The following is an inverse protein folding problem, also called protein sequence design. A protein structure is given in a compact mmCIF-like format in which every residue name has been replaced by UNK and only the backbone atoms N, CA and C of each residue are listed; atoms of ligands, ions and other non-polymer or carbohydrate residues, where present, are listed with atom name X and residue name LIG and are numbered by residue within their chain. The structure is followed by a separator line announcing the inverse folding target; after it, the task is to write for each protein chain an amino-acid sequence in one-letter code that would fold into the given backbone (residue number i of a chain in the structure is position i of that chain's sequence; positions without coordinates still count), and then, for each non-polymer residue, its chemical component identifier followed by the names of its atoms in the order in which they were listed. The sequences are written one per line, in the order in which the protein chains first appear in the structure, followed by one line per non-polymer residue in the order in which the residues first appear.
data_IF_740407140633
#
_entry.id   IF_740407140633
#
_cell.length_a   1.000
_cell.length_b   1.000
_cell.length_c   1.000
_cell.angle_alpha   90.00
_cell.angle_beta   90.00
_cell.angle_gamma   90.00
#
_symmetry.space_group_name_H-M   'P 1'
#
loop_
_entity.id
_entity.type
_entity.pdbx_description
1 polymer ?
#
# COMPACT_ATOMS: atom_id res chain seq x y z
N UNK A 1 28.84 -8.38 11.28
CA UNK A 1 27.49 -8.15 9.85
C UNK A 1 28.48 -8.91 9.06
N UNK A 2 27.92 -10.81 8.85
CA UNK A 2 28.49 -11.33 8.05
C UNK A 2 27.95 -10.94 6.56
N UNK A 3 28.68 -11.98 4.95
CA UNK A 3 28.16 -11.40 3.66
C UNK A 3 26.54 -11.75 3.69
N UNK A 4 26.22 -12.73 4.14
CA UNK A 4 24.72 -13.50 4.12
C UNK A 4 23.61 -12.02 4.71
N UNK A 5 24.07 -11.04 5.64
CA UNK A 5 23.43 -10.14 6.74
C UNK A 5 23.24 -9.06 5.43
N UNK A 6 24.23 -8.73 4.29
CA UNK A 6 24.03 -7.68 3.42
C UNK A 6 23.71 -8.25 2.38
N UNK A 7 22.85 -9.49 1.68
CA UNK A 7 22.50 -9.63 0.97
C UNK A 7 20.86 -9.81 1.04
N UNK A 8 20.70 -10.13 2.91
CA UNK A 8 19.47 -10.20 3.21
C UNK A 8 19.06 -8.50 3.29
N UNK A 9 19.54 -7.76 3.90
CA UNK A 9 19.69 -6.49 3.63
C UNK A 9 19.48 -5.99 2.45
N UNK A 10 20.38 -5.87 1.36
CA UNK A 10 20.01 -5.37 -0.13
C UNK A 10 18.64 -6.17 -0.86
N UNK A 11 18.39 -7.52 -0.57
CA UNK A 11 17.25 -7.62 -1.23
C UNK A 11 15.17 -7.46 -0.67
N UNK A 12 16.11 -6.97 0.75
CA UNK A 12 14.66 -5.91 1.57
C UNK A 12 14.29 -4.72 1.02
N UNK A 13 15.70 -4.33 1.01
CA UNK A 13 15.61 -2.80 0.57
C UNK A 13 14.87 -3.08 -1.33
N UNK A 14 15.31 -3.36 -1.91
CA UNK A 14 15.02 -3.75 -3.43
C UNK A 14 13.30 -3.82 -3.47
N UNK A 15 12.89 -4.73 -2.46
CA UNK A 15 11.82 -5.13 -2.47
C UNK A 15 11.04 -4.06 -1.88
N UNK A 16 10.84 -3.72 -0.64
CA UNK A 16 10.44 -2.47 -0.54
C UNK A 16 10.60 -1.16 -1.79
N UNK A 17 11.74 -1.12 -2.06
CA UNK A 17 11.86 0.19 -3.31
C UNK A 17 10.60 -0.19 -4.19
N UNK A 18 10.76 -1.73 -4.23
CA UNK A 18 9.78 -2.36 -5.71
C UNK A 18 8.27 -2.07 -5.78
N UNK A 19 8.39 -2.31 -3.98
CA UNK A 19 6.61 -2.41 -3.77
C UNK A 19 6.29 -1.21 -3.88
N UNK A 20 7.03 0.19 -3.36
CA UNK A 20 6.75 1.77 -3.49
C UNK A 20 6.48 1.94 -4.90
N UNK A 21 7.32 1.87 -5.54
CA UNK A 21 7.21 2.38 -7.52
C UNK A 21 5.80 0.86 -7.72
N UNK A 22 5.69 0.18 -7.51
CA UNK A 22 4.24 -0.52 -7.87
C UNK A 22 3.04 0.43 -7.06
N UNK A 23 3.18 0.66 -5.63
CA UNK A 23 1.78 1.46 -5.25
C UNK A 23 1.76 2.85 -5.80
N UNK A 24 3.29 3.61 -5.85
CA UNK A 24 3.09 4.53 -7.13
C UNK A 24 2.58 4.69 -8.15
N UNK A 25 2.64 3.39 -9.27
CA UNK A 25 2.11 3.04 -10.18
C UNK A 25 0.84 3.18 -10.29
N UNK A 26 0.08 2.31 -9.24
CA UNK A 26 -1.23 2.24 -8.64
C UNK A 26 -1.93 3.06 -8.17
N UNK A 27 -1.42 4.13 -7.86
CA UNK A 27 -1.83 5.29 -7.46
C UNK A 27 -2.47 6.48 -8.44
N UNK A 28 -1.00 6.20 -9.36
CA UNK A 28 -1.44 7.11 -10.42
C UNK A 28 -1.89 7.10 -11.39
N UNK A 29 -2.06 5.50 -12.15
CA UNK A 29 -2.68 4.98 -13.02
C UNK A 29 -4.58 4.83 -12.30
N UNK A 30 -4.63 4.27 -11.71
CA UNK A 30 -5.65 3.66 -11.46
C UNK A 30 -6.60 4.70 -9.93
N UNK A 31 -5.71 4.76 -8.81
CA UNK A 31 -6.55 5.32 -7.76
C UNK A 31 -6.92 6.79 -7.86
N UNK A 32 -5.85 7.64 -8.53
CA UNK A 32 -6.31 8.84 -8.78
C UNK A 32 -7.37 8.58 -9.86
N UNK A 33 -7.43 8.23 -11.18
CA UNK A 33 -8.18 8.66 -12.00
C UNK A 33 -9.56 8.07 -11.55
N UNK A 34 -9.49 7.40 -10.65
CA UNK A 34 -10.67 6.29 -10.37
C UNK A 34 -11.49 6.58 -9.18
N UNK A 35 -10.88 7.55 -8.30
CA UNK A 35 -11.20 8.57 -7.19
C UNK A 35 -11.28 7.34 -6.16
N UNK A 36 -10.41 6.39 -5.71
CA UNK A 36 -10.48 5.04 -4.90
C UNK A 36 -9.74 5.79 -3.70
N UNK A 37 -9.17 6.60 -3.55
CA UNK A 37 -7.68 7.44 -2.75
C UNK A 37 -8.34 7.80 -1.90
N UNK A 38 -8.29 7.97 -0.31
CA UNK A 38 -9.04 8.63 0.63
C UNK A 38 -7.57 8.59 1.61
N UNK A 39 -7.70 10.11 2.52
CA UNK A 39 -6.78 10.44 2.78
C UNK A 39 -7.61 10.30 4.74
N UNK A 40 -8.01 8.88 4.81
CA UNK A 40 -8.51 8.46 6.04
C UNK A 40 -7.96 7.94 6.75
N UNK A 41 -8.21 7.18 7.94
CA UNK A 41 -7.67 5.88 8.53
C UNK A 41 -9.03 4.95 8.31
N UNK A 42 -8.30 4.18 8.20
CA UNK A 42 -9.62 2.46 7.79
C UNK A 42 -10.06 2.11 8.44
N UNK A 43 -11.60 1.60 8.42
CA UNK A 43 -12.58 0.62 9.27
C UNK A 43 -11.96 -0.06 10.17
N UNK A 44 -11.54 -0.40 11.05
CA UNK A 44 -11.48 -1.62 11.67
C UNK A 44 -9.94 -1.71 11.66
N UNK A 45 -8.74 -1.00 12.65
CA UNK A 45 -7.50 -1.39 12.09
C UNK A 45 -6.40 -2.50 12.80
N UNK A 46 -7.68 -3.82 12.81
CA UNK A 46 -6.92 -4.87 13.84
C UNK A 46 -6.22 -5.55 12.10
N UNK A 47 -4.94 -6.21 12.89
CA UNK A 47 -3.58 -6.53 12.08
C UNK A 47 -2.67 -5.67 11.71
N UNK A 48 -3.20 -4.15 12.01
CA UNK A 48 -1.98 -2.90 11.77
C UNK A 48 -1.38 -3.05 12.65
N UNK A 49 0.05 -2.88 12.87
CA UNK A 49 1.08 -2.70 14.18
C UNK A 49 1.35 -1.53 14.75
N UNK A 50 0.77 -1.36 16.07
CA UNK A 50 0.96 -0.27 16.34
C UNK A 50 2.18 0.81 16.23
N UNK A 51 3.05 0.34 16.00
CA UNK A 51 4.34 0.77 15.89
C UNK A 51 4.53 0.76 14.17
N UNK A 52 3.62 1.03 13.43
CA UNK A 52 3.88 1.00 12.22
C UNK A 52 3.12 2.20 11.76
N UNK A 53 1.95 3.00 13.16
CA UNK A 53 1.77 3.96 13.03
C UNK A 53 1.63 5.13 14.42
N UNK A 54 1.98 4.80 15.60
CA UNK A 54 2.34 5.26 16.02
C UNK A 54 3.78 5.28 16.62
N UNK A 55 4.30 6.67 16.76
CA UNK A 55 6.02 6.88 17.29
C UNK A 55 5.93 8.11 18.15
N UNK A 56 6.38 7.08 19.83
CA UNK A 56 6.15 8.28 20.73
C UNK A 56 5.28 9.33 21.31
N UNK A 57 3.56 8.38 20.98
CA UNK A 57 2.40 9.17 21.54
C UNK A 57 2.32 10.49 19.92
N UNK A 58 3.14 9.95 18.55
CA UNK A 58 2.70 10.83 17.48
C UNK A 58 2.22 9.99 16.47
N UNK A 59 1.22 10.42 15.43
CA UNK A 59 1.11 9.79 14.62
C UNK A 59 2.22 9.78 13.36
N UNK A 60 2.45 9.08 12.80
CA UNK A 60 3.94 8.92 11.78
C UNK A 60 3.75 9.89 10.79
N UNK A 61 2.47 9.92 10.29
CA UNK A 61 1.97 10.84 9.41
C UNK A 61 0.44 10.97 8.60
N UNK A 62 0.12 10.89 7.29
CA UNK A 62 -1.25 11.17 6.88
C UNK A 62 -1.43 9.78 6.54
N UNK A 63 -2.82 9.12 7.19
CA UNK A 63 -3.14 7.80 6.61
C UNK A 63 -3.51 7.83 5.06
N UNK A 64 -3.27 7.23 4.59
CA UNK A 64 -3.89 6.50 3.07
C UNK A 64 -4.34 5.66 2.74
N UNK A 65 -5.41 5.47 2.87
CA UNK A 65 -6.24 4.34 1.90
C UNK A 65 -6.40 4.18 0.77
N UNK A 66 -6.47 3.39 0.36
CA UNK A 66 -7.03 3.04 -1.14
C UNK A 66 -7.98 2.05 -1.61
N UNK A 67 -9.37 1.97 -2.00
CA UNK A 67 -10.26 1.10 -2.08
C UNK A 67 -10.55 0.93 -3.24
N UNK A 68 -9.86 -0.26 -3.99
CA UNK A 68 -10.18 -0.52 -5.01
C UNK A 68 -11.59 -1.67 -5.36
N UNK A 69 -12.02 -1.62 -6.29
CA UNK A 69 -13.41 -1.95 -6.85
C UNK A 69 -13.60 -3.87 -6.51
N UNK A 70 -12.47 -4.52 -6.81
CA UNK A 70 -12.55 -6.25 -6.07
C UNK A 70 -12.53 -6.10 -4.43
N UNK A 71 -13.08 -5.32 -3.46
CA UNK A 71 -12.92 -5.34 -1.95
C UNK A 71 -11.27 -5.52 -1.78
N UNK A 72 -10.79 -5.19 -2.79
CA UNK A 72 -9.22 -4.76 -2.58
C UNK A 72 -9.03 -3.79 -1.62
N UNK A 73 -8.00 -3.69 -0.44
CA UNK A 73 -7.87 -2.41 0.00
C UNK A 73 -6.30 -2.36 0.35
N UNK A 74 -5.37 -0.84 0.50
CA UNK A 74 -4.13 -0.90 0.93
C UNK A 74 -4.46 0.68 1.85
N UNK A 75 -3.32 0.10 3.30
CA UNK A 75 -3.59 1.17 3.95
C UNK A 75 -1.46 1.10 3.97
N UNK A 76 -1.74 2.49 3.27
CA UNK A 76 -0.35 3.02 3.98
C UNK A 76 -0.06 4.49 4.61
N UNK A 77 0.71 5.27 5.79
CA UNK A 77 1.28 6.11 6.34
C UNK A 77 1.76 7.00 4.76
N UNK A 78 1.91 8.22 5.02
CA UNK A 78 2.25 9.05 3.64
C UNK A 78 2.99 10.23 4.79
N UNK A 79 3.91 10.81 4.02
CA UNK A 79 4.49 12.25 4.81
C UNK A 79 3.09 13.90 4.49
N UNK A 80 2.56 13.73 3.31
CA UNK A 80 1.72 14.85 2.59
C UNK A 80 0.58 14.24 1.91
N UNK A 81 -0.58 14.77 2.12
CA UNK A 81 -1.54 14.96 0.64
C UNK A 81 -0.82 15.41 -0.71
N UNK A 82 -0.92 14.44 -1.53
CA UNK A 82 -0.37 15.10 -3.17
C UNK A 82 -1.53 14.53 -3.93
N UNK A 83 -1.75 14.88 -4.80
CA UNK A 83 -2.65 14.96 -5.92
C UNK A 83 -2.62 14.29 -7.24
N UNK A 84 -0.75 14.25 -7.37
CA UNK A 84 0.32 13.58 -8.03
C UNK A 84 0.38 12.64 -7.97
N UNK A 85 0.11 11.64 -6.66
CA UNK A 85 0.73 10.68 -6.50
C UNK A 85 2.33 10.81 -6.28
N UNK A 86 2.35 11.57 -5.54
CA UNK A 86 4.21 11.95 -5.17
C UNK A 86 4.18 11.78 -4.19
N UNK A 87 4.40 10.98 -3.07
CA UNK A 87 3.90 10.32 -1.65
C UNK A 87 5.71 9.83 -1.48
N UNK A 88 5.87 10.65 -0.02
CA UNK A 88 7.05 9.48 0.85
C UNK A 88 6.49 8.60 1.77
N UNK A 89 6.00 7.31 1.77
CA UNK A 89 5.84 6.38 2.65
C UNK A 89 6.60 5.82 3.88
N UNK A 90 5.72 6.78 4.71
CA UNK A 90 6.50 6.51 6.12
C UNK A 90 5.99 4.94 7.22
N UNK A 91 5.45 3.90 6.53
CA UNK A 91 4.96 2.66 6.79
C UNK A 91 5.05 1.30 5.92
N UNK A 92 4.67 0.39 6.36
CA UNK A 92 5.07 -0.78 5.48
C UNK A 92 3.53 -0.64 4.67
N UNK A 93 3.02 -1.55 3.74
CA UNK A 93 2.33 -1.56 3.07
C UNK A 93 1.41 -2.11 3.82
N UNK A 94 -0.21 -2.32 4.21
CA UNK A 94 -0.94 -3.09 4.48
C UNK A 94 -2.12 -3.45 3.45
N UNK A 95 -2.29 -4.36 3.83
CA UNK A 95 -3.40 -4.85 2.59
C UNK A 95 -4.42 -5.82 3.58
N UNK A 96 -5.93 -5.48 3.00
CA UNK A 96 -7.34 -6.08 3.00
C UNK A 96 -7.78 -6.49 2.25
N UNK A 97 -8.70 -7.77 2.08
CA UNK A 97 -9.35 -8.08 1.02
C UNK A 97 -11.17 -8.31 2.00
N UNK A 98 -12.11 -7.52 1.19
CA UNK A 98 -12.90 -7.51 1.74
C UNK A 98 -13.20 -7.05 3.30
N UNK A 99 -13.82 -7.99 4.33
CA UNK A 99 -14.09 -7.46 5.61
C UNK A 99 -13.11 -8.43 6.51
N UNK A 100 -11.58 -8.69 6.16
CA UNK A 100 -10.81 -9.25 6.76
C UNK A 100 -9.90 -8.48 7.35
N UNK A 101 -8.73 -9.23 8.25
CA UNK A 101 -7.81 -8.28 9.23
C UNK A 101 -7.15 -7.62 8.40
N UNK A 102 -6.43 -6.51 8.30
CA UNK A 102 -5.27 -6.02 7.79
C UNK A 102 -3.71 -6.86 7.89
N UNK A 103 -2.91 -7.07 6.99
CA UNK A 103 -1.68 -7.32 6.81
C UNK A 103 -1.18 -7.02 5.89
N UNK A 104 0.31 -7.33 6.76
CA UNK A 104 1.39 -6.55 6.04
C UNK A 104 1.77 -7.67 4.98
N UNK A 105 1.75 -7.75 3.76
CA UNK A 105 1.55 -9.10 2.99
C UNK A 105 3.20 -8.79 2.39
N UNK A 106 4.13 -10.00 2.39
CA UNK A 106 5.10 -10.13 1.38
C UNK A 106 5.35 -9.49 -0.19
N UNK A 107 6.22 -9.14 -0.21
CA UNK A 107 6.47 -8.29 -1.66
C UNK A 107 5.79 -9.18 -2.88
N UNK A 108 5.82 -10.51 -2.77
CA UNK A 108 5.27 -11.83 -4.10
C UNK A 108 4.05 -11.27 -4.01
N UNK A 109 3.02 -11.28 -2.41
CA UNK A 109 2.15 -11.52 -2.55
C UNK A 109 1.27 -10.50 -2.83
N UNK A 110 1.74 -8.96 -2.57
CA UNK A 110 1.03 -7.42 -2.71
C UNK A 110 1.25 -7.52 -3.83
N UNK A 111 2.45 -8.03 -4.69
CA UNK A 111 2.68 -7.95 -6.68
C UNK A 111 1.68 -8.62 -7.03
N UNK A 112 1.26 -9.93 -6.32
CA UNK A 112 -0.06 -10.57 -6.98
C UNK A 112 -1.17 -10.31 -6.53
N UNK A 113 -1.82 -9.77 -5.41
CA UNK A 113 -2.64 -8.96 -5.71
C UNK A 113 -3.17 -7.81 -6.03
N UNK A 114 -2.36 -6.93 -6.29
CA UNK A 114 -2.16 -5.66 -6.94
C UNK A 114 -2.01 -5.71 -8.57
N UNK A 115 -1.75 -6.76 -9.03
CA UNK A 115 -1.85 -7.33 -10.42
C UNK A 115 -3.40 -7.99 -10.81
N UNK A 116 -3.69 -9.02 -9.67
CA UNK A 116 -5.14 -9.02 -9.85
C UNK A 116 -5.83 -8.05 -9.90
N UNK A 117 -6.13 -6.84 -8.88
CA UNK A 117 -6.77 -5.66 -8.89
C UNK A 117 -6.67 -4.78 -10.12
N UNK A 118 -5.50 -5.06 -10.85
CA UNK A 118 -5.31 -4.13 -11.73
C UNK A 118 -5.97 -4.46 -13.09
N UNK A 119 -5.84 -6.08 -13.36
CA UNK A 119 -6.69 -7.08 -14.61
C UNK A 119 -8.14 -6.54 -14.31
N UNK A 120 -8.42 -6.31 -12.97
CA UNK A 120 -10.00 -6.51 -12.96
C UNK A 120 -10.55 -4.87 -13.35
N UNK A 121 -9.69 -4.15 -12.99
CA UNK A 121 -9.91 -2.45 -13.39
C UNK A 121 -10.04 -2.61 -14.92
N UNK A 122 -8.96 -3.24 -15.64
CA UNK A 122 -8.59 -3.27 -17.00
C UNK A 122 -9.87 -3.55 -18.02
N UNK A 123 -10.00 -4.93 -17.10
CA UNK A 123 -11.31 -5.55 -17.70
C UNK A 123 -12.39 -4.57 -17.69
N UNK A 124 -12.76 -4.06 -15.95
CA UNK A 124 -14.07 -3.25 -15.80
C UNK A 124 -14.31 -2.15 -17.14
N UNK A 125 -12.76 -1.38 -17.76
CA UNK A 125 -13.00 -0.59 -18.41
C UNK A 125 -12.58 -1.04 -19.69
N UNK A 126 -12.52 -2.06 -20.11
CA UNK A 126 -12.91 -2.60 -21.67
C UNK A 126 -14.03 -3.11 -21.94
N UNK A 127 -15.23 -2.87 -20.68
CA UNK A 127 -16.85 -3.52 -21.45
C UNK A 127 -17.82 -2.19 -21.06
N UNK A 128 -17.34 -0.71 -21.40
CA UNK A 128 -17.99 0.64 -22.06
C UNK A 128 -17.86 0.71 -22.78
#
# INVERSE_FOLDING_TARGET
MTNTDRTILSNMVSELATTRALLNCLIKEFALPEECLHYTWPEGMQGIAPGSFVDGGQWKGIPLTISLPNQQQFFVLVDRRDHLGSHRYLSDVYARQGQGTWRCLAFAEFARQLLTACEHMTRARHHE
#
